data_IF_363292738289
#
_entry.id   IF_363292738289
#
_cell.length_a   1.000
_cell.length_b   1.000
_cell.length_c   1.000
_cell.angle_alpha   90.00
_cell.angle_beta   90.00
_cell.angle_gamma   90.00
#
_symmetry.space_group_name_H-M   'P 1'
#
loop_
_entity.id
_entity.type
_entity.pdbx_description
1 polymer ?
#
# COMPACT_ATOMS: atom_id res chain seq x y z
N UNK A 1 53.39 40.74 10.13
CA UNK A 1 52.21 40.61 10.44
C UNK A 1 51.16 41.26 9.75
N UNK A 2 50.99 41.68 8.16
CA UNK A 2 49.87 41.63 7.37
C UNK A 2 49.50 39.94 7.05
N UNK A 3 50.21 39.34 6.46
CA UNK A 3 49.81 38.09 7.00
C UNK A 3 49.28 37.08 7.57
N UNK A 4 49.67 37.18 8.90
CA UNK A 4 49.05 36.84 10.00
C UNK A 4 47.39 37.80 10.32
N UNK A 5 46.96 38.72 10.21
CA UNK A 5 45.80 39.98 10.36
C UNK A 5 44.99 39.11 9.30
N UNK A 6 45.88 39.11 7.97
CA UNK A 6 44.89 37.90 6.87
C UNK A 6 44.27 37.10 7.68
N UNK A 7 45.40 35.94 7.89
CA UNK A 7 44.74 34.93 8.50
C UNK A 7 44.03 34.65 9.68
N UNK A 8 43.86 35.23 10.52
CA UNK A 8 43.13 35.38 11.95
C UNK A 8 41.59 36.31 11.30
N UNK A 9 41.43 37.48 10.60
CA UNK A 9 40.40 37.08 9.82
C UNK A 9 40.02 36.24 8.89
N UNK A 10 40.33 35.62 8.31
CA UNK A 10 39.78 34.13 7.53
C UNK A 10 39.06 33.23 8.85
N UNK A 11 39.77 33.13 9.47
CA UNK A 11 39.65 32.34 10.43
C UNK A 11 38.39 32.43 11.71
N UNK A 12 38.36 34.04 11.61
CA UNK A 12 36.91 34.49 12.25
C UNK A 12 35.68 34.35 11.39
N UNK A 13 35.59 34.90 9.94
CA UNK A 13 35.05 34.53 9.17
C UNK A 13 34.38 32.91 8.77
N UNK A 14 35.25 31.81 8.87
CA UNK A 14 35.01 30.95 8.85
C UNK A 14 34.34 30.15 9.93
N UNK A 15 34.66 30.75 11.95
CA UNK A 15 34.30 30.53 12.33
C UNK A 15 32.40 31.18 12.91
N UNK A 16 32.40 32.22 12.13
CA UNK A 16 31.29 32.79 11.74
C UNK A 16 30.06 32.09 10.83
N UNK A 17 30.72 31.63 9.92
CA UNK A 17 29.94 30.81 9.06
C UNK A 17 29.79 29.50 9.47
N UNK A 18 30.65 28.74 10.24
CA UNK A 18 30.48 27.66 11.13
C UNK A 18 28.87 27.36 12.20
N UNK A 19 29.28 28.71 12.95
CA UNK A 19 27.92 29.27 13.96
C UNK A 19 26.77 29.40 13.04
N UNK A 20 27.18 29.94 11.56
CA UNK A 20 25.73 30.18 11.34
C UNK A 20 24.86 28.77 10.50
N UNK A 21 25.75 28.15 10.17
CA UNK A 21 25.37 26.75 9.78
C UNK A 21 25.09 25.76 10.65
N UNK A 22 25.20 26.12 11.72
CA UNK A 22 25.22 25.23 13.03
C UNK A 22 24.12 25.86 13.82
N UNK A 23 23.63 27.13 13.90
CA UNK A 23 22.39 27.76 13.82
C UNK A 23 21.22 27.34 12.62
N UNK A 24 21.57 27.21 11.68
CA UNK A 24 20.73 26.78 10.83
C UNK A 24 20.10 24.88 10.16
N UNK A 25 21.02 24.35 11.13
CA UNK A 25 20.60 23.23 11.32
C UNK A 25 19.38 23.12 11.90
N UNK A 26 18.56 23.06 11.20
CA UNK A 26 17.06 23.18 11.75
C UNK A 26 16.67 21.82 12.95
N UNK A 27 16.26 22.51 14.08
CA UNK A 27 15.68 21.17 15.13
C UNK A 27 14.54 20.99 13.86
N UNK A 28 14.39 19.92 13.22
CA UNK A 28 13.39 19.13 12.70
C UNK A 28 12.59 19.38 13.72
N UNK A 29 11.88 19.82 14.02
CA UNK A 29 10.42 19.30 14.35
C UNK A 29 10.05 18.53 14.36
N UNK A 30 9.82 17.19 15.23
CA UNK A 30 8.65 16.25 14.64
C UNK A 30 7.03 16.81 14.69
N UNK A 31 7.47 17.30 13.44
CA UNK A 31 5.89 18.08 13.17
C UNK A 31 5.40 16.93 12.74
N UNK A 32 3.39 16.92 13.77
CA UNK A 32 2.78 15.85 13.85
C UNK A 32 1.99 15.26 12.96
N UNK A 33 1.77 13.38 13.11
CA UNK A 33 1.21 12.41 12.43
C UNK A 33 0.81 13.04 11.31
N UNK A 34 1.78 12.21 10.23
CA UNK A 34 1.67 12.69 8.73
C UNK A 34 0.67 12.65 8.42
N UNK A 35 0.16 13.53 7.35
CA UNK A 35 -1.17 13.62 7.00
C UNK A 35 -2.00 12.76 6.10
N UNK A 36 -3.14 12.32 6.29
CA UNK A 36 -3.65 11.05 5.97
C UNK A 36 -3.51 10.72 4.33
N UNK A 37 -3.15 10.32 3.95
CA UNK A 37 -3.04 10.38 2.31
C UNK A 37 -4.11 9.81 1.56
N UNK A 38 -5.05 10.35 1.28
CA UNK A 38 -6.32 10.81 0.70
C UNK A 38 -6.50 10.44 -0.74
N UNK A 39 -6.16 9.43 -1.23
CA UNK A 39 -6.15 8.77 -2.68
C UNK A 39 -7.14 8.01 -2.94
N UNK A 40 -7.69 7.93 -4.27
CA UNK A 40 -9.05 6.32 -4.79
C UNK A 40 -8.25 5.60 -5.12
N UNK A 41 -6.65 5.42 -4.85
CA UNK A 41 -5.71 4.09 -5.36
C UNK A 41 -4.67 4.79 -5.02
N UNK A 42 -3.97 3.78 -4.51
CA UNK A 42 -2.43 3.49 -3.52
C UNK A 42 -1.58 2.35 -4.61
N UNK A 43 -1.01 2.34 -5.52
CA UNK A 43 -0.27 1.35 -5.82
C UNK A 43 1.33 1.17 -5.42
N UNK A 44 1.56 0.08 -5.14
CA UNK A 44 3.39 -0.43 -4.66
C UNK A 44 3.95 -0.92 -5.99
N UNK A 45 4.73 -0.44 -6.26
CA UNK A 45 5.69 -0.97 -7.72
C UNK A 45 7.00 -1.58 -7.60
N UNK A 46 7.41 -2.15 -8.61
CA UNK A 46 8.74 -2.97 -8.08
C UNK A 46 9.71 -1.80 -9.45
N UNK A 47 11.09 -2.07 -9.04
CA UNK A 47 11.76 -1.43 -9.76
C UNK A 47 11.89 -1.76 -11.31
N UNK A 48 11.25 -2.56 -12.05
CA UNK A 48 10.57 -2.21 -13.35
C UNK A 48 9.91 -2.24 -13.39
N UNK A 49 8.87 -1.34 -12.99
CA UNK A 49 7.75 -0.76 -12.76
C UNK A 49 6.07 -1.34 -12.60
N UNK A 50 6.48 -2.42 -12.24
CA UNK A 50 5.82 -3.55 -11.82
C UNK A 50 4.16 -2.94 -10.77
N UNK A 51 3.48 -3.77 -11.12
CA UNK A 51 2.50 -3.59 -9.56
C UNK A 51 2.65 -4.76 -8.29
N UNK A 52 2.86 -4.66 -7.28
CA UNK A 52 3.00 -5.29 -6.63
C UNK A 52 2.17 -5.67 -5.19
N UNK A 53 1.56 -4.05 -5.24
CA UNK A 53 0.23 -4.32 -3.88
C UNK A 53 -0.56 -3.55 -4.87
N UNK A 54 -1.74 -3.11 -4.51
CA UNK A 54 -2.57 -1.37 -4.17
C UNK A 54 -3.65 -1.33 -3.57
N UNK A 55 -4.36 -0.74 -3.22
CA UNK A 55 -4.99 0.01 -2.31
C UNK A 55 -6.50 0.73 -3.31
N UNK A 56 -7.37 0.34 -3.57
CA UNK A 56 -8.46 0.94 -4.38
C UNK A 56 -9.80 0.97 -4.45
N UNK A 57 -10.27 2.06 -4.69
CA UNK A 57 -11.78 1.53 -4.30
C UNK A 57 -12.10 1.92 -5.74
N UNK A 58 -13.48 0.43 -6.33
CA UNK A 58 -13.85 0.60 -7.64
C UNK A 58 -14.97 0.63 -7.38
N UNK A 59 -15.58 1.66 -8.20
CA UNK A 59 -17.53 2.56 -8.52
C UNK A 59 -18.18 0.96 -8.54
N UNK A 60 -19.39 1.23 -8.65
CA UNK A 60 -20.29 -0.04 -8.97
C UNK A 60 -19.90 -0.08 -10.35
N UNK A 61 -20.41 -1.53 -10.41
CA UNK A 61 -20.30 -2.00 -11.80
C UNK A 61 -21.46 -3.14 -12.24
N UNK A 62 -21.58 -2.84 -13.82
CA UNK A 62 -22.53 -4.35 -13.62
C UNK A 62 -21.72 -5.32 -15.05
N UNK A 63 -21.57 -6.75 -14.53
CA UNK A 63 -21.05 -7.49 -14.87
C UNK A 63 -21.65 -8.79 -15.09
N UNK A 64 -21.76 -8.87 -16.49
CA UNK A 64 -22.97 -10.16 -17.17
C UNK A 64 -24.76 -9.65 -16.87
N UNK A 65 -24.79 -8.72 -16.62
CA UNK A 65 -26.11 -8.67 -16.59
C UNK A 65 -26.50 -8.36 -14.74
N UNK A 66 -25.11 -8.81 -13.93
CA UNK A 66 -24.91 -8.15 -12.21
C UNK A 66 -24.69 -6.93 -12.08
N UNK A 67 -25.53 -6.26 -11.09
CA UNK A 67 -24.83 -4.94 -10.44
C UNK A 67 -23.67 -5.69 -9.15
N UNK A 68 -22.95 -4.65 -9.10
CA UNK A 68 -21.54 -5.28 -8.33
C UNK A 68 -21.79 -3.84 -7.56
N UNK A 69 -21.83 -3.83 -5.93
CA UNK A 69 -21.92 -2.70 -5.79
C UNK A 69 -20.42 -1.89 -5.32
N UNK A 70 -20.06 -0.56 -4.81
CA UNK A 70 -18.87 0.06 -4.89
C UNK A 70 -18.20 -1.25 -3.57
N UNK A 71 -17.13 -0.95 -4.10
CA UNK A 71 -16.04 -2.19 -3.53
C UNK A 71 -14.81 -1.64 -3.19
N UNK A 72 -14.37 -1.43 -2.33
CA UNK A 72 -12.87 -1.44 -1.95
C UNK A 72 -11.70 -2.72 -1.81
N UNK A 73 -11.10 -2.78 -2.22
CA UNK A 73 -9.80 -3.82 -2.68
C UNK A 73 -8.71 -3.49 -2.08
N UNK A 74 -8.01 -4.55 -1.43
CA UNK A 74 -6.77 -4.62 -1.28
C UNK A 74 -6.00 -5.67 -1.82
N UNK A 75 -5.42 -5.82 -2.80
CA UNK A 75 -4.85 -7.37 -3.21
C UNK A 75 -3.45 -7.24 -3.69
N UNK A 76 -2.39 -8.06 -3.42
CA UNK A 76 -1.03 -8.53 -3.72
C UNK A 76 -0.68 -9.61 -4.70
N UNK A 77 -0.03 -9.17 -5.52
CA UNK A 77 0.39 -9.71 -6.97
C UNK A 77 1.56 -10.52 -6.85
N UNK A 78 1.58 -11.87 -7.54
CA UNK A 78 3.08 -12.28 -7.88
C UNK A 78 3.71 -11.44 -9.42
N UNK A 79 4.43 -11.40 -9.18
CA UNK A 79 5.04 -10.69 -10.70
C UNK A 79 4.77 -11.73 -12.16
N UNK A 80 4.60 -13.18 -11.81
CA UNK A 80 4.25 -13.76 -12.68
C UNK A 80 2.75 -14.40 -13.20
N UNK A 81 2.02 -13.81 -11.93
CA UNK A 81 0.81 -14.83 -11.80
C UNK A 81 -0.33 -13.51 -11.66
N UNK A 82 0.09 -12.58 -11.25
CA UNK A 82 -1.07 -11.39 -10.82
C UNK A 82 -1.71 -11.63 -9.29
N UNK A 83 -2.72 -11.06 -9.49
CA UNK A 83 -3.21 -10.63 -7.45
C UNK A 83 -3.34 -12.21 -6.79
N UNK A 84 -2.62 -12.89 -5.84
CA UNK A 84 -2.72 -13.76 -5.02
C UNK A 84 -3.55 -13.79 -3.88
N UNK A 85 -3.38 -12.78 -3.25
CA UNK A 85 -3.91 -12.68 -2.36
C UNK A 85 -4.86 -11.13 -2.42
N UNK A 86 -6.04 -11.57 -2.07
CA UNK A 86 -7.27 -10.33 -2.06
C UNK A 86 -8.29 -10.31 -1.06
N UNK A 87 -8.03 -9.10 -0.69
CA UNK A 87 -9.45 -8.55 0.52
C UNK A 87 -9.91 -7.36 0.07
N UNK A 88 -11.54 -8.13 -0.29
CA UNK A 88 -13.18 -6.90 -0.31
C UNK A 88 -13.65 -7.00 0.71
N UNK A 89 -14.07 -5.25 0.37
CA UNK A 89 -15.00 -5.14 1.43
C UNK A 89 -16.19 -3.99 0.73
N UNK A 90 -17.25 -3.96 0.63
CA UNK A 90 -18.34 -3.37 -0.01
C UNK A 90 -19.78 -3.62 0.91
N UNK A 91 -21.02 -2.82 0.09
CA UNK A 91 -22.23 -3.48 1.16
C UNK A 91 -22.68 -4.38 1.39
N UNK A 92 -22.59 -5.12 -0.22
CA UNK A 92 -22.43 -6.70 0.26
C UNK A 92 -22.26 -7.45 1.68
N UNK A 93 -20.83 -7.33 1.45
CA UNK A 93 -20.24 -7.74 2.72
C UNK A 93 -18.69 -7.78 2.18
N UNK A 94 -17.77 -8.77 2.69
CA UNK A 94 -16.22 -8.65 2.71
C UNK A 94 -16.04 -10.64 2.17
N UNK A 95 -14.65 -10.13 1.77
CA UNK A 95 -13.96 -11.44 1.31
C UNK A 95 -12.61 -11.42 2.00
N UNK A 96 -11.87 -12.54 2.21
CA UNK A 96 -10.32 -12.93 1.49
C UNK A 96 -10.05 -13.72 0.86
N UNK A 97 -9.52 -13.66 -0.08
CA UNK A 97 -8.88 -14.94 -0.80
C UNK A 97 -7.43 -14.72 -0.77
N UNK A 98 -7.07 -15.99 -0.91
CA UNK A 98 -5.28 -16.80 -1.44
C UNK A 98 -5.67 -17.47 -2.09
N UNK A 99 -4.93 -17.36 -3.21
CA UNK A 99 -4.19 -18.36 -4.42
C UNK A 99 -3.29 -18.37 -4.55
N UNK A 100 -2.12 -19.27 -5.12
CA UNK A 100 -1.38 -19.96 -5.76
C UNK A 100 -1.37 -20.05 -7.49
N UNK A 101 -2.71 -19.77 -7.86
CA UNK A 101 -3.08 -20.05 -9.26
C UNK A 101 -2.63 -21.68 -9.60
N UNK A 102 -1.64 -22.42 -8.94
CA UNK A 102 -1.37 -23.75 -9.56
C UNK A 102 -1.83 -24.43 -8.63
N UNK A 103 -2.29 -24.45 -7.53
CA UNK A 103 -2.66 -25.36 -6.48
C UNK A 103 -3.84 -25.12 -6.00
N UNK A 104 -4.54 -23.98 -6.41
CA UNK A 104 -6.00 -23.46 -6.54
C UNK A 104 -6.32 -22.15 -5.13
N UNK A 105 -7.08 -22.37 -4.48
CA UNK A 105 -6.69 -21.01 -3.76
C UNK A 105 -7.50 -21.25 -2.57
N UNK A 106 -7.76 -20.62 -1.34
CA UNK A 106 -8.91 -20.72 -0.29
C UNK A 106 -9.78 -19.24 0.03
N UNK A 107 -10.84 -19.09 0.03
CA UNK A 107 -11.57 -17.60 -0.22
C UNK A 107 -12.59 -17.65 1.05
N UNK A 108 -12.35 -16.97 2.27
CA UNK A 108 -13.18 -16.43 3.45
C UNK A 108 -14.13 -15.76 3.07
N UNK A 109 -15.79 -15.73 3.85
CA UNK A 109 -16.88 -14.75 2.85
C UNK A 109 -17.64 -14.78 4.30
N UNK A 110 -17.63 -13.11 4.05
CA UNK A 110 -18.87 -12.80 5.02
C UNK A 110 -19.69 -12.20 3.96
N UNK A 111 -20.58 -12.64 3.89
CA UNK A 111 -21.64 -12.28 3.02
C UNK A 111 -23.23 -11.69 3.72
N UNK A 112 -24.09 -10.71 3.32
CA UNK A 112 -25.35 -10.39 3.98
C UNK A 112 -26.46 -11.24 3.22
N UNK A 113 -26.07 -11.57 1.96
CA UNK A 113 -27.34 -12.79 1.59
C UNK A 113 -27.02 -13.74 1.66
N UNK A 114 -25.22 -14.12 1.77
CA UNK A 114 -25.44 -15.79 1.55
C UNK A 114 -24.54 -16.07 2.80
N UNK A 115 -24.79 -15.32 3.96
CA UNK A 115 -24.52 -15.98 5.16
C UNK A 115 -22.54 -15.43 5.10
N UNK A 116 -21.83 -16.56 6.07
CA UNK A 116 -20.62 -16.82 6.58
C UNK A 116 -20.08 -17.82 5.68
N UNK A 117 -18.85 -18.26 4.77
CA UNK A 117 -18.35 -19.33 4.58
C UNK A 117 -17.28 -19.25 3.99
N UNK A 118 -16.27 -20.98 4.22
CA UNK A 118 -15.10 -20.90 3.70
C UNK A 118 -15.22 -21.54 2.15
N UNK A 119 -14.55 -21.15 1.04
CA UNK A 119 -14.85 -22.04 0.40
C UNK A 119 -13.18 -22.29 -0.25
N UNK A 120 -12.96 -24.20 -0.58
CA UNK A 120 -11.37 -24.12 -0.75
C UNK A 120 -11.77 -24.58 -2.36
N UNK A 121 -10.80 -24.50 -3.56
CA UNK A 121 -10.79 -25.05 -4.50
C UNK A 121 -9.27 -25.22 -4.49
N UNK A 122 -9.33 -26.33 -5.39
CA UNK A 122 -7.80 -27.09 -6.07
C UNK A 122 -7.93 -27.12 -7.10
N UNK A 123 -6.47 -27.49 -7.25
CA UNK A 123 -5.98 -27.45 -8.39
C UNK A 123 -6.59 -27.59 -10.08
N UNK A 124 -7.59 -28.58 -9.82
CA UNK A 124 -8.23 -29.70 -10.59
C UNK A 124 -9.47 -28.60 -10.95
N UNK A 125 -9.97 -27.80 -10.12
CA UNK A 125 -11.08 -26.33 -9.98
C UNK A 125 -12.23 -27.64 -9.12
N UNK A 126 -12.34 -28.29 -8.43
CA UNK A 126 -12.73 -28.59 -7.66
C UNK A 126 -13.30 -27.92 -6.48
N UNK A 127 -14.07 -27.40 -6.04
CA UNK A 127 -14.53 -26.83 -5.23
C UNK A 127 -15.36 -27.33 -3.42
N UNK A 128 -15.11 -27.10 -2.52
CA UNK A 128 -15.62 -27.30 -1.53
C UNK A 128 -15.77 -26.35 -0.88
N UNK A 129 -17.22 -26.54 0.41
CA UNK A 129 -17.86 -25.02 0.75
C UNK A 129 -17.95 -25.63 2.44
N UNK A 130 -17.52 -24.77 3.23
CA UNK A 130 -17.40 -25.04 4.80
C UNK A 130 -18.66 -24.01 5.11
N UNK A 131 -19.41 -24.33 6.11
CA UNK A 131 -20.73 -23.65 6.62
C UNK A 131 -20.45 -23.67 8.23
N UNK A 132 -20.37 -22.40 8.95
CA UNK A 132 -20.70 -22.84 9.90
C UNK A 132 -21.82 -24.15 10.59
#
# INVERSE_FOLDING_TARGET
MRIQRIAIGLTVINLLLFMFLLAQIRRTTAQDVVPVLRGRALEIVDGQGRVRAEILVHGPETVGGKLYPETTLFRLADPKRGPVVKLTASEEGSALGLSDDSQGGIRLYASRRLGNFLKVVNKDGKEQVLKP
#
